data_IF_303095078475
#
_entry.id   IF_303095078475
#
_cell.length_a   1.000
_cell.length_b   1.000
_cell.length_c   1.000
_cell.angle_alpha   90.00
_cell.angle_beta   90.00
_cell.angle_gamma   90.00
#
_symmetry.space_group_name_H-M   'P 1'
#
loop_
_entity.id
_entity.type
_entity.pdbx_description
1 polymer ?
#
# COMPACT_ATOMS: atom_id res chain seq x y z
N UNK A 1 -2.63 15.75 -12.80
CA UNK A 1 -3.45 14.82 -13.65
C UNK A 1 -3.55 14.87 -14.76
N UNK A 2 -4.08 14.00 -15.66
CA UNK A 2 -4.61 13.45 -16.61
C UNK A 2 -6.13 13.25 -17.11
N UNK A 3 -6.72 14.41 -17.82
CA UNK A 3 -8.08 14.51 -18.39
C UNK A 3 -7.94 13.93 -19.91
N UNK A 4 -9.21 13.26 -20.28
CA UNK A 4 -9.34 12.91 -21.91
C UNK A 4 -10.87 12.42 -21.86
N UNK A 5 -11.50 13.30 -22.68
CA UNK A 5 -13.19 13.42 -23.36
C UNK A 5 -12.66 13.32 -24.71
N UNK A 6 -13.37 12.05 -25.60
CA UNK A 6 -13.48 12.32 -26.58
C UNK A 6 -14.74 12.50 -27.12
N UNK A 7 -15.17 14.23 -27.80
CA UNK A 7 -16.62 14.41 -28.63
C UNK A 7 -15.93 13.45 -29.73
N UNK A 8 -16.90 13.23 -30.42
CA UNK A 8 -17.32 12.62 -31.68
C UNK A 8 -16.94 13.81 -32.71
N UNK A 9 -16.12 13.56 -33.70
CA UNK A 9 -15.57 14.33 -34.95
C UNK A 9 -16.45 13.88 -35.99
N UNK A 10 -17.91 14.96 -35.81
CA UNK A 10 -18.66 15.03 -37.08
C UNK A 10 -17.41 15.65 -38.36
N UNK A 11 -17.71 15.46 -39.57
CA UNK A 11 -17.16 16.34 -40.51
C UNK A 11 -18.14 16.28 -41.45
N UNK A 12 -18.46 17.39 -42.12
CA UNK A 12 -18.87 17.05 -43.66
C UNK A 12 -18.38 18.82 -43.88
N UNK A 13 -18.65 19.11 -45.56
CA UNK A 13 -17.88 20.37 -45.34
C UNK A 13 -18.90 21.30 -46.48
N UNK A 14 -18.42 22.49 -46.80
CA UNK A 14 -19.14 23.23 -48.04
C UNK A 14 -20.23 24.08 -47.93
N UNK A 15 -19.88 25.56 -48.77
CA UNK A 15 -20.64 26.52 -49.37
C UNK A 15 -21.01 27.13 -48.21
N UNK A 16 -20.07 28.39 -48.27
CA UNK A 16 -20.85 29.93 -47.80
C UNK A 16 -21.90 30.83 -49.01
N UNK A 17 -23.41 31.56 -49.20
CA UNK A 17 -22.41 32.83 -49.28
C UNK A 17 -23.33 33.59 -48.41
N UNK A 18 -22.25 35.11 -48.27
CA UNK A 18 -22.99 36.42 -47.80
C UNK A 18 -24.49 36.82 -47.80
N UNK A 19 -25.35 37.04 -46.85
CA UNK A 19 -26.07 38.68 -46.46
C UNK A 19 -26.91 38.98 -47.25
N UNK A 20 -28.03 39.28 -46.87
CA UNK A 20 -29.09 40.25 -46.39
C UNK A 20 -29.68 40.47 -45.56
N UNK A 21 -29.97 41.89 -44.59
CA UNK A 21 -31.23 42.26 -43.85
C UNK A 21 -32.65 42.23 -44.31
N UNK A 22 -33.84 42.13 -43.50
CA UNK A 22 -35.12 43.21 -43.52
C UNK A 22 -36.22 42.79 -42.21
N UNK A 23 -36.48 43.80 -41.92
CA UNK A 23 -37.69 43.38 -40.66
C UNK A 23 -38.76 43.42 -41.15
N UNK A 24 -39.91 42.87 -40.31
CA UNK A 24 -40.54 43.83 -39.85
C UNK A 24 -41.51 43.93 -38.49
N UNK A 25 -41.63 45.08 -37.68
CA UNK A 25 -42.14 45.71 -37.21
C UNK A 25 -43.87 45.20 -37.47
N UNK A 26 -44.98 45.55 -36.73
CA UNK A 26 -45.00 45.93 -35.58
C UNK A 26 -46.09 44.16 -35.07
N UNK A 27 -47.07 45.17 -33.66
CA UNK A 27 -47.55 45.79 -32.80
C UNK A 27 -48.27 45.16 -31.47
N UNK A 28 -48.84 45.32 -30.39
CA UNK A 28 -48.78 46.63 -29.69
C UNK A 28 -50.20 46.65 -28.68
N UNK A 29 -49.98 46.78 -27.11
CA UNK A 29 -51.25 46.85 -26.51
C UNK A 29 -51.04 45.97 -25.06
N UNK A 30 -49.99 46.62 -24.22
CA UNK A 30 -50.62 47.75 -23.29
C UNK A 30 -51.43 47.33 -23.05
N UNK A 31 -51.56 47.11 -21.65
CA UNK A 31 -51.62 48.31 -20.17
C UNK A 31 -50.85 47.70 -18.81
N UNK A 32 -50.63 48.80 -18.04
CA UNK A 32 -50.55 48.52 -16.60
C UNK A 32 -51.05 50.00 -15.90
N UNK A 33 -51.37 50.03 -14.54
CA UNK A 33 -49.74 49.98 -13.42
C UNK A 33 -50.40 49.17 -12.18
N UNK A 34 -50.41 49.16 -11.17
CA UNK A 34 -49.56 50.14 -10.63
C UNK A 34 -49.37 49.62 -8.95
N UNK A 35 -48.28 49.18 -7.98
CA UNK A 35 -47.96 50.63 -6.75
C UNK A 35 -47.77 50.90 -6.28
N UNK A 36 -47.36 51.32 -4.92
CA UNK A 36 -47.40 51.59 -3.69
C UNK A 36 -47.40 50.23 -2.82
N UNK A 37 -46.45 50.17 -1.13
CA UNK A 37 -45.80 51.07 -1.12
C UNK A 37 -45.65 50.48 0.45
N UNK A 38 -44.54 51.35 1.56
CA UNK A 38 -43.91 52.06 2.21
C UNK A 38 -43.96 50.39 3.82
N UNK A 39 -42.92 50.05 4.52
CA UNK A 39 -43.05 49.97 6.21
C UNK A 39 -41.72 50.36 6.26
N UNK A 40 -41.15 51.11 7.44
CA UNK A 40 -40.35 51.02 8.38
C UNK A 40 -40.28 50.63 9.73
N UNK A 41 -38.86 50.37 10.29
CA UNK A 41 -39.02 49.82 11.53
C UNK A 41 -38.00 48.44 12.14
N UNK A 42 -37.38 48.38 12.76
CA UNK A 42 -36.76 49.72 13.71
C UNK A 42 -35.53 48.83 14.46
N UNK A 43 -34.54 49.69 14.59
CA UNK A 43 -32.99 48.95 15.48
C UNK A 43 -33.13 49.40 16.81
N UNK A 44 -32.15 48.66 17.49
CA UNK A 44 -32.33 49.27 18.75
C UNK A 44 -30.75 48.49 19.15
N UNK A 45 -30.06 49.38 19.84
CA UNK A 45 -28.74 48.91 20.37
C UNK A 45 -28.40 48.53 21.47
N UNK A 46 -27.86 47.94 22.74
CA UNK A 46 -27.01 47.74 23.58
C UNK A 46 -26.04 46.52 24.25
N UNK A 47 -24.69 47.07 24.57
CA UNK A 47 -24.52 47.25 25.44
C UNK A 47 -24.15 45.94 26.80
N UNK A 48 -22.73 45.69 26.61
CA UNK A 48 -21.40 45.96 27.86
C UNK A 48 -21.60 46.22 29.21
N UNK A 49 -21.26 45.03 29.86
CA UNK A 49 -20.37 44.64 31.06
C UNK A 49 -19.56 43.83 31.46
N UNK A 50 -18.56 43.45 31.94
CA UNK A 50 -17.78 44.25 32.62
C UNK A 50 -17.89 43.28 34.66
N UNK A 51 -17.52 42.96 35.23
CA UNK A 51 -15.98 42.82 35.42
C UNK A 51 -15.42 42.03 36.36
N UNK A 52 -14.09 41.50 36.48
CA UNK A 52 -13.52 40.97 37.76
C UNK A 52 -13.77 40.38 38.77
N UNK A 53 -13.27 39.61 40.11
CA UNK A 53 -11.52 39.08 40.39
C UNK A 53 -11.77 38.02 41.21
N UNK A 54 -10.46 37.37 41.18
CA UNK A 54 -9.77 37.00 42.33
C UNK A 54 -9.68 35.71 43.51
N UNK A 55 -9.13 35.25 44.38
CA UNK A 55 -8.53 35.07 45.51
C UNK A 55 -9.52 33.94 45.66
N UNK A 56 -8.82 33.07 47.18
CA UNK A 56 -7.66 32.84 47.76
C UNK A 56 -7.76 31.69 48.43
N UNK A 57 -6.01 31.93 48.56
CA UNK A 57 -5.05 30.11 49.71
C UNK A 57 -6.30 28.77 50.04
N UNK A 58 -5.37 28.03 50.59
CA UNK A 58 -4.99 27.70 51.33
C UNK A 58 -4.04 26.09 51.20
N UNK A 59 -2.95 26.61 52.45
CA UNK A 59 -1.72 25.59 52.23
C UNK A 59 -1.92 24.59 53.17
N UNK A 60 -1.16 23.45 52.95
CA UNK A 60 -0.04 22.67 54.45
C UNK A 60 0.80 21.96 53.18
N UNK A 61 1.98 21.55 53.16
CA UNK A 61 2.89 21.13 54.58
C UNK A 61 2.56 19.62 55.36
N UNK A 62 3.87 18.80 55.29
CA UNK A 62 4.87 18.93 55.34
C UNK A 62 5.99 17.35 54.58
N UNK A 63 7.47 17.54 54.99
CA UNK A 63 8.51 16.77 54.89
C UNK A 63 8.07 15.23 54.74
N UNK A 64 8.89 15.15 54.14
CA UNK A 64 10.38 13.89 54.56
C UNK A 64 11.05 13.14 53.61
N UNK A 65 12.59 13.19 53.84
CA UNK A 65 13.63 12.52 53.20
C UNK A 65 13.66 10.90 53.28
N UNK A 66 14.03 10.36 52.33
CA UNK A 66 14.51 9.15 52.38
C UNK A 66 15.44 8.36 51.07
N UNK A 67 16.65 8.72 50.88
CA UNK A 67 17.46 7.99 49.79
C UNK A 67 17.38 6.58 49.72
N UNK A 68 17.90 5.81 49.11
CA UNK A 68 17.88 4.81 48.45
C UNK A 68 18.80 4.50 47.44
N UNK A 69 19.81 3.46 47.75
CA UNK A 69 20.76 3.13 46.67
C UNK A 69 20.26 1.96 46.18
N UNK A 70 20.46 2.45 44.64
CA UNK A 70 19.66 1.52 43.67
C UNK A 70 20.97 1.32 42.63
N UNK A 71 21.52 -0.11 42.55
CA UNK A 71 22.26 -0.83 42.51
C UNK A 71 21.99 -1.30 40.74
N UNK A 72 22.74 -0.87 39.81
CA UNK A 72 22.73 -0.58 38.54
C UNK A 72 21.86 -1.89 37.91
N UNK A 73 20.76 -1.98 37.52
CA UNK A 73 20.78 -2.94 36.69
C UNK A 73 21.34 -3.32 35.42
N UNK A 74 21.28 -5.12 35.42
CA UNK A 74 21.88 -5.33 34.11
C UNK A 74 21.23 -4.59 32.92
N UNK A 75 22.19 -4.63 31.51
CA UNK A 75 21.53 -4.16 30.32
C UNK A 75 20.62 -5.06 29.88
N UNK A 76 19.26 -5.34 29.15
CA UNK A 76 18.72 -6.88 28.80
C UNK A 76 19.98 -7.00 27.06
N UNK A 77 20.12 -8.15 27.63
CA UNK A 77 20.66 -9.08 26.01
C UNK A 77 19.88 -9.10 24.96
N UNK A 78 19.73 -8.30 23.49
CA UNK A 78 19.26 -9.26 22.60
C UNK A 78 19.26 -10.44 22.04
N UNK A 79 18.50 -11.38 22.34
CA UNK A 79 19.31 -13.07 21.52
C UNK A 79 18.75 -12.88 19.49
N UNK A 80 20.08 -12.58 19.03
CA UNK A 80 19.91 -13.01 17.85
C UNK A 80 19.00 -14.47 17.15
N UNK A 81 18.51 -14.46 15.96
CA UNK A 81 18.03 -15.49 15.33
C UNK A 81 18.24 -15.59 14.10
N UNK A 82 18.75 -16.48 13.42
CA UNK A 82 18.88 -16.10 12.15
C UNK A 82 18.63 -17.29 10.85
N UNK A 83 18.10 -16.80 9.53
CA UNK A 83 17.70 -17.78 8.46
C UNK A 83 18.24 -16.83 7.31
N UNK A 84 18.80 -18.51 6.46
CA UNK A 84 19.88 -17.77 5.31
C UNK A 84 17.91 -17.35 3.58
N UNK A 85 18.47 -16.51 3.33
CA UNK A 85 17.49 -15.97 1.97
C UNK A 85 18.26 -16.27 1.28
N UNK A 86 18.06 -17.02 -0.02
CA UNK A 86 18.33 -17.26 -1.22
C UNK A 86 18.47 -15.81 -2.21
N UNK A 87 19.27 -14.78 -2.08
CA UNK A 87 19.43 -13.72 -3.23
C UNK A 87 19.52 -14.55 -4.80
N UNK A 88 19.00 -13.83 -5.43
CA UNK A 88 18.38 -13.56 -6.82
C UNK A 88 19.35 -12.81 -7.59
N UNK A 89 20.24 -13.70 -9.09
CA UNK A 89 20.40 -12.23 -9.24
C UNK A 89 22.26 -12.62 -9.97
N UNK A 90 22.82 -13.51 -9.32
CA UNK A 90 23.98 -14.13 -9.80
C UNK A 90 23.78 -15.11 -10.95
N UNK A 91 24.56 -15.82 -12.20
CA UNK A 91 24.01 -16.36 -13.05
C UNK A 91 24.33 -17.80 -12.36
N UNK A 92 24.28 -18.73 -12.31
CA UNK A 92 24.82 -19.97 -12.09
C UNK A 92 26.40 -20.66 -12.66
N UNK A 93 27.16 -20.23 -11.96
CA UNK A 93 28.80 -20.40 -12.54
C UNK A 93 29.02 -21.84 -12.60
N UNK A 94 29.75 -22.26 -13.35
CA UNK A 94 29.81 -23.60 -14.15
C UNK A 94 30.04 -24.68 -13.07
N UNK A 95 29.08 -25.93 -13.04
CA UNK A 95 29.21 -26.95 -11.78
C UNK A 95 30.66 -27.24 -11.51
N UNK A 96 30.92 -27.44 -10.46
CA UNK A 96 32.18 -27.72 -10.00
C UNK A 96 32.48 -29.35 -9.67
N UNK A 97 32.48 -30.66 -10.44
CA UNK A 97 32.78 -31.91 -10.23
C UNK A 97 33.87 -31.93 -8.88
N UNK A 98 33.98 -32.63 -7.96
CA UNK A 98 34.56 -32.84 -6.92
C UNK A 98 35.60 -33.88 -7.35
N UNK A 99 36.63 -33.77 -7.44
CA UNK A 99 37.32 -35.30 -7.38
C UNK A 99 37.05 -36.38 -6.60
N UNK A 100 37.17 -37.39 -7.11
CA UNK A 100 36.82 -39.14 -6.80
C UNK A 100 38.07 -39.65 -6.88
N UNK A 101 38.59 -39.56 -4.91
CA UNK A 101 39.44 -40.61 -4.69
C UNK A 101 39.15 -41.39 -3.57
N UNK A 102 39.42 -42.85 -3.38
CA UNK A 102 40.49 -43.52 -4.36
C UNK A 102 40.29 -45.01 -5.48
N UNK A 103 40.98 -45.21 -5.79
CA UNK A 103 41.39 -46.11 -6.34
C UNK A 103 42.30 -47.81 -5.37
N UNK A 104 42.39 -48.66 -5.96
CA UNK A 104 41.64 -50.03 -6.23
C UNK A 104 42.63 -51.10 -4.96
N UNK A 105 41.56 -52.00 -4.75
CA UNK A 105 41.96 -53.83 -3.59
C UNK A 105 40.90 -54.81 -4.11
N UNK A 106 41.46 -55.47 -4.47
CA UNK A 106 40.44 -56.57 -4.95
C UNK A 106 40.70 -58.11 -4.74
N UNK A 107 40.43 -59.33 -4.91
CA UNK A 107 39.20 -59.93 -4.29
C UNK A 107 39.44 -60.64 -3.36
N UNK A 108 38.47 -61.33 -1.97
CA UNK A 108 38.14 -62.57 -1.89
C UNK A 108 36.61 -62.74 -2.10
N UNK A 109 36.41 -63.83 -2.02
CA UNK A 109 34.93 -64.53 -1.60
C UNK A 109 35.03 -66.03 -1.72
N UNK A 110 34.42 -66.62 -0.45
CA UNK A 110 33.01 -67.26 -0.75
C UNK A 110 31.86 -67.06 0.82
N UNK A 111 31.44 -68.22 0.92
CA UNK A 111 30.23 -68.54 -0.31
C UNK A 111 28.98 -68.21 0.14
N UNK A 112 27.80 -68.73 -0.66
CA UNK A 112 26.48 -68.44 -0.31
C UNK A 112 25.85 -69.33 0.25
N UNK A 113 24.55 -68.68 1.20
CA UNK A 113 24.06 -69.40 1.64
C UNK A 113 22.43 -68.86 2.02
N UNK A 114 20.80 -69.36 2.20
CA UNK A 114 19.79 -69.03 1.17
C UNK A 114 19.03 -67.52 1.94
N UNK A 115 18.29 -66.80 1.11
CA UNK A 115 17.15 -66.29 1.38
C UNK A 115 15.97 -66.57 2.22
N UNK A 116 15.98 -65.47 2.74
CA UNK A 116 14.43 -64.90 3.66
C UNK A 116 13.79 -64.13 3.09
N UNK A 117 12.56 -64.29 3.03
CA UNK A 117 12.00 -63.30 1.91
C UNK A 117 11.89 -61.73 2.53
N UNK A 118 12.51 -60.68 1.83
CA UNK A 118 12.71 -59.84 1.81
C UNK A 118 11.18 -58.50 2.15
N UNK A 119 10.78 -58.62 3.31
CA UNK A 119 9.93 -56.95 3.15
C UNK A 119 9.82 -56.44 2.23
N UNK A 120 9.08 -55.87 1.26
CA UNK A 120 9.43 -54.58 0.05
C UNK A 120 9.74 -53.54 0.84
N UNK A 121 10.93 -52.66 0.62
CA UNK A 121 11.58 -51.80 1.74
C UNK A 121 10.63 -50.34 1.19
N UNK A 122 9.49 -50.20 2.56
CA UNK A 122 8.66 -48.87 2.22
C UNK A 122 9.68 -47.68 2.08
N UNK A 123 9.30 -47.27 0.77
CA UNK A 123 9.81 -45.62 -0.18
C UNK A 123 10.11 -44.59 0.88
N UNK A 124 11.48 -44.46 1.13
CA UNK A 124 12.17 -43.58 1.80
C UNK A 124 10.77 -42.57 1.43
N UNK A 125 10.68 -41.67 2.32
CA UNK A 125 9.67 -40.23 2.75
C UNK A 125 10.46 -39.14 1.85
N UNK A 126 10.58 -39.14 0.83
CA UNK A 126 11.04 -37.70 0.49
C UNK A 126 10.76 -36.32 1.25
N UNK A 127 11.65 -35.55 1.75
CA UNK A 127 11.47 -34.36 2.32
C UNK A 127 10.85 -33.85 1.82
N UNK A 128 9.07 -33.13 2.58
CA UNK A 128 8.18 -33.22 1.79
C UNK A 128 8.94 -31.29 1.24
N UNK A 129 8.64 -31.10 0.07
CA UNK A 129 9.13 -29.52 -0.65
C UNK A 129 7.99 -28.53 0.44
N UNK A 130 8.82 -27.54 0.56
CA UNK A 130 7.49 -26.29 1.43
C UNK A 130 6.69 -26.25 0.48
N UNK A 131 5.01 -26.50 1.25
CA UNK A 131 4.12 -26.74 0.56
C UNK A 131 3.78 -25.27 0.57
N UNK A 132 2.53 -24.91 -0.67
CA UNK A 132 3.05 -23.29 -1.13
C UNK A 132 2.66 -21.97 -0.34
N UNK A 133 3.35 -21.03 0.08
CA UNK A 133 2.80 -19.33 0.74
C UNK A 133 2.47 -18.78 -0.03
N UNK A 134 1.05 -19.09 0.03
CA UNK A 134 -0.41 -19.04 -1.06
C UNK A 134 -0.52 -17.55 -0.65
N UNK A 135 -0.65 -16.17 -0.76
CA UNK A 135 -0.99 -15.09 -1.50
C UNK A 135 -0.60 -14.28 -2.70
N UNK A 136 -1.43 -13.61 -3.09
CA UNK A 136 -0.87 -12.53 -4.29
C UNK A 136 0.62 -11.80 -3.38
N UNK A 137 1.47 -12.52 -3.64
CA UNK A 137 3.30 -11.91 -3.34
C UNK A 137 3.21 -11.78 -5.03
N UNK A 138 3.95 -9.96 -4.93
CA UNK A 138 4.20 -9.97 -6.01
C UNK A 138 5.85 -10.20 -6.16
N UNK A 139 6.37 -9.86 -7.61
CA UNK A 139 7.90 -10.72 -7.69
C UNK A 139 8.40 -9.77 -6.66
N UNK A 140 9.57 -9.69 -6.86
CA UNK A 140 10.86 -8.86 -6.22
C UNK A 140 11.48 -7.89 -6.93
N UNK A 141 11.02 -7.99 -8.16
CA UNK A 141 11.12 -6.79 -9.14
C UNK A 141 10.00 -6.44 -9.28
N UNK A 142 9.95 -4.67 -9.60
CA UNK A 142 8.44 -4.24 -9.48
C UNK A 142 8.05 -4.24 -11.49
N UNK A 143 6.79 -4.53 -11.67
CA UNK A 143 6.25 -4.99 -12.88
C UNK A 143 5.97 -3.65 -13.86
N UNK A 144 6.54 -4.37 -15.40
CA UNK A 144 6.57 -3.60 -16.46
C UNK A 144 5.44 -2.56 -16.47
N UNK A 145 5.83 -1.27 -16.56
CA UNK A 145 4.61 -0.16 -16.71
C UNK A 145 3.47 -0.13 -17.72
N UNK A 146 2.51 -0.74 -17.26
CA UNK A 146 1.54 -1.01 -18.40
C UNK A 146 0.52 0.75 -18.91
N UNK A 147 -0.15 0.78 -20.47
CA UNK A 147 -1.32 1.46 -20.47
C UNK A 147 -2.00 0.99 -21.62
N UNK A 148 -3.32 0.20 -20.84
CA UNK A 148 -4.46 -0.44 -21.50
C UNK A 148 -4.70 0.60 -22.47
N UNK A 149 -5.01 1.90 -21.99
CA UNK A 149 -5.37 2.84 -23.20
C UNK A 149 -4.16 3.87 -22.51
N UNK A 150 -3.58 4.89 -24.08
CA UNK A 150 -2.77 5.45 -24.29
C UNK A 150 -2.75 7.09 -23.08
N UNK A 151 -1.73 7.26 -22.28
CA UNK A 151 -1.72 8.34 -20.81
C UNK A 151 -2.47 7.79 -19.83
N UNK A 152 -2.80 6.89 -20.02
CA UNK A 152 -3.39 5.58 -18.75
C UNK A 152 -3.06 4.96 -17.70
N UNK A 153 -1.65 4.87 -17.09
CA UNK A 153 -1.06 3.99 -16.25
C UNK A 153 -1.88 2.97 -15.86
N UNK A 154 -1.79 1.62 -16.05
CA UNK A 154 -2.73 0.75 -15.35
C UNK A 154 -1.64 0.59 -13.62
N UNK A 155 -2.71 0.51 -12.95
CA UNK A 155 -2.06 -0.22 -11.34
C UNK A 155 -2.08 -1.80 -12.00
N UNK A 156 -0.83 -2.15 -12.09
CA UNK A 156 -0.22 -3.80 -12.70
C UNK A 156 -0.48 -4.68 -11.35
N UNK A 157 -0.11 -4.33 -10.25
CA UNK A 157 0.29 -4.65 -9.43
C UNK A 157 -0.80 -5.10 -8.86
N UNK A 158 -2.00 -4.27 -8.05
CA UNK A 158 -3.25 -4.69 -8.44
C UNK A 158 -3.87 -5.49 -9.30
N UNK A 159 -3.83 -5.50 -10.63
CA UNK A 159 -4.10 -6.23 -11.55
C UNK A 159 -3.69 -7.77 -11.31
N UNK A 160 -2.47 -7.99 -11.31
CA UNK A 160 -1.92 -9.45 -11.24
C UNK A 160 -2.29 -10.20 -9.50
N UNK A 161 -2.53 -9.32 -8.74
CA UNK A 161 -2.93 -9.89 -7.58
C UNK A 161 -4.41 -10.14 -7.69
N UNK A 162 -5.14 -9.46 -8.26
CA UNK A 162 -6.53 -9.75 -8.76
C UNK A 162 -6.71 -11.11 -9.60
N UNK A 163 -5.90 -11.08 -10.40
CA UNK A 163 -5.66 -12.40 -11.02
C UNK A 163 -5.76 -13.86 -10.50
N UNK A 164 -5.00 -13.82 -9.15
CA UNK A 164 -4.39 -14.68 -8.28
C UNK A 164 -5.99 -15.09 -7.11
N UNK A 165 -7.19 -14.23 -7.51
CA UNK A 165 -8.11 -14.87 -6.70
C UNK A 165 -9.04 -15.39 -7.20
N UNK A 166 -9.49 -16.76 -6.13
CA UNK A 166 -10.56 -17.62 -6.53
C UNK A 166 -11.72 -17.49 -6.38
N UNK A 167 -13.02 -17.95 -6.61
CA UNK A 167 -14.22 -17.75 -6.39
C UNK A 167 -14.23 -18.52 -5.11
N UNK A 168 -14.67 -17.06 -3.96
CA UNK A 168 -14.68 -17.72 -2.46
C UNK A 168 -13.19 -17.34 -1.96
N UNK A 169 -12.37 -16.75 -2.24
CA UNK A 169 -10.83 -16.38 -2.14
C UNK A 169 -10.96 -16.15 -0.40
N UNK A 170 -9.74 -16.95 -0.01
CA UNK A 170 -9.35 -16.43 1.40
C UNK A 170 -9.03 -14.89 2.47
N UNK A 171 -9.16 -14.50 3.18
CA UNK A 171 -9.21 -13.15 3.68
C UNK A 171 -7.60 -13.17 3.64
N UNK A 172 -6.68 -14.20 3.56
CA UNK A 172 -5.48 -13.86 3.51
C UNK A 172 -5.48 -13.50 1.97
N UNK A 173 -5.93 -14.04 1.20
CA UNK A 173 -5.88 -13.58 -0.14
C UNK A 173 -6.41 -12.15 -0.45
N UNK A 174 -7.24 -11.70 0.04
CA UNK A 174 -7.94 -10.35 0.25
C UNK A 174 -7.11 -9.41 0.66
N UNK A 175 -5.95 -9.74 1.85
CA UNK A 175 -5.18 -8.61 2.62
C UNK A 175 -4.11 -8.82 1.89
N UNK A 176 -3.51 -9.92 1.08
CA UNK A 176 -2.61 -9.82 -0.23
C UNK A 176 -3.22 -8.69 -1.69
N UNK A 177 -4.73 -8.93 -1.82
CA UNK A 177 -4.84 -7.35 -2.90
C UNK A 177 -4.74 -6.36 -2.28
N UNK A 178 -5.31 -6.17 -1.26
CA UNK A 178 -5.03 -4.39 -0.23
C UNK A 178 -3.56 -4.90 0.04
N UNK A 179 -2.96 -5.03 0.10
CA UNK A 179 -1.13 -4.83 -0.21
C UNK A 179 -0.86 -4.21 -1.10
N UNK A 180 -1.85 -4.89 -2.31
CA UNK A 180 -0.99 -4.48 -3.72
C UNK A 180 -2.04 -3.34 -3.79
N UNK A 181 -3.39 -3.23 -3.83
CA UNK A 181 -4.25 -2.23 -3.95
C UNK A 181 -3.70 -0.42 -3.22
N UNK A 182 -2.69 -0.78 -2.59
CA UNK A 182 -1.99 0.07 -1.64
C UNK A 182 -0.82 1.36 -2.44
N UNK A 183 -0.54 0.94 -3.93
CA UNK A 183 0.36 1.40 -4.43
C UNK A 183 -0.60 1.78 -6.02
N UNK A 184 0.15 3.11 -6.11
CA UNK A 184 0.23 3.95 -7.74
C UNK A 184 -0.85 4.27 -7.63
N UNK A 185 -2.16 3.80 -8.26
CA UNK A 185 -3.45 5.25 -8.69
C UNK A 185 -4.46 3.95 -8.83
N UNK A 186 -5.57 4.37 -8.01
CA UNK A 186 -7.15 3.84 -8.98
C UNK A 186 -7.76 4.77 -9.80
N UNK A 187 -8.41 4.23 -10.88
CA UNK A 187 -9.51 4.40 -11.64
C UNK A 187 -10.95 4.90 -11.18
N UNK A 188 -11.70 5.82 -10.31
CA UNK A 188 -12.90 6.18 -9.85
C UNK A 188 -13.80 6.92 -11.70
N UNK A 189 -14.78 5.97 -12.05
CA UNK A 189 -15.87 5.95 -12.92
C UNK A 189 -16.85 7.18 -12.20
N UNK A 190 -16.94 8.36 -13.01
CA UNK A 190 -17.59 9.78 -12.64
C UNK A 190 -18.94 9.40 -13.82
N UNK A 191 -20.12 9.95 -13.18
CA UNK A 191 -21.22 10.06 -14.04
C UNK A 191 -21.28 11.54 -14.76
N UNK A 192 -21.32 12.05 -15.69
CA UNK A 192 -20.83 13.27 -16.69
C UNK A 192 -19.82 13.41 -17.06
N UNK A 193 -19.36 15.15 -17.17
CA UNK A 193 -18.12 15.42 -17.33
C UNK A 193 -17.68 15.39 -16.22
N UNK A 194 -16.80 15.13 -15.30
CA UNK A 194 -15.50 15.28 -14.59
C UNK A 194 -14.61 16.78 -14.77
N UNK A 195 -14.36 16.81 -16.19
CA UNK A 195 -13.81 18.35 -15.77
C UNK A 195 -14.66 19.23 -15.73
N UNK A 196 -15.40 18.79 -16.26
CA UNK A 196 -16.72 20.19 -15.98
C UNK A 196 -17.14 20.52 -14.45
N UNK A 197 -17.28 19.08 -13.35
CA UNK A 197 -17.25 19.20 -12.36
C UNK A 197 -16.73 19.44 -11.31
N UNK A 198 -15.48 19.29 -11.77
CA UNK A 198 -14.03 19.87 -11.24
C UNK A 198 -13.75 21.55 -11.32
N UNK A 199 -13.79 21.78 -12.74
CA UNK A 199 -14.08 22.86 -12.60
C UNK A 199 -14.86 24.17 -12.30
N UNK A 200 -16.18 23.55 -11.99
CA UNK A 200 -17.30 24.26 -11.23
C UNK A 200 -17.36 24.02 -9.79
N UNK A 201 -16.20 23.60 -9.32
CA UNK A 201 -16.02 23.07 -7.76
C UNK A 201 -17.07 22.52 -7.02
N UNK A 202 -17.77 21.44 -8.09
CA UNK A 202 -18.47 20.41 -7.55
C UNK A 202 -17.76 19.38 -7.23
N UNK A 203 -18.71 18.40 -6.03
CA UNK A 203 -18.42 17.46 -5.90
C UNK A 203 -18.68 16.21 -6.92
N UNK A 204 -17.67 15.16 -7.44
CA UNK A 204 -17.76 14.61 -8.50
C UNK A 204 -18.94 13.42 -8.29
N UNK A 205 -19.61 13.12 -9.19
CA UNK A 205 -20.46 12.54 -8.93
C UNK A 205 -20.41 10.98 -9.70
N UNK A 206 -19.36 10.28 -8.75
CA UNK A 206 -18.77 9.16 -8.46
C UNK A 206 -19.77 7.95 -8.34
N UNK A 207 -19.53 7.02 -8.99
CA UNK A 207 -20.50 5.67 -9.64
C UNK A 207 -20.44 4.86 -8.15
N UNK A 208 -21.80 4.38 -7.96
CA UNK A 208 -21.77 3.60 -6.96
C UNK A 208 -22.75 2.30 -7.16
N UNK A 209 -22.50 1.28 -6.19
CA UNK A 209 -23.43 0.20 -6.66
C UNK A 209 -24.21 0.70 -4.80
N UNK A 210 -25.52 -0.17 -5.35
CA UNK A 210 -26.08 -0.72 -3.85
C UNK A 210 -26.13 -2.17 -3.57
N UNK A 211 -26.24 -2.88 -2.74
CA UNK A 211 -26.23 -3.81 -2.10
C UNK A 211 -28.14 -4.01 -1.65
N UNK A 212 -28.55 -5.53 -1.19
CA UNK A 212 -30.03 -5.99 -1.07
C UNK A 212 -30.47 -5.28 0.10
N UNK A 213 -29.83 -4.69 1.40
CA UNK A 213 -29.77 -3.58 2.31
C UNK A 213 -29.27 -2.38 1.67
N UNK A 214 -29.52 -1.41 0.72
CA UNK A 214 -29.57 -0.17 0.38
C UNK A 214 -27.85 0.28 0.66
N UNK A 215 -27.27 -0.43 1.47
CA UNK A 215 -25.47 0.32 1.65
C UNK A 215 -24.70 0.15 0.41
N UNK A 216 -24.26 1.67 0.65
CA UNK A 216 -23.45 1.94 -0.78
C UNK A 216 -22.22 1.51 -0.33
N UNK A 217 -21.63 1.37 -2.12
CA UNK A 217 -20.15 1.21 -2.39
C UNK A 217 -19.63 1.59 -3.36
N UNK A 218 -18.67 2.56 -3.22
CA UNK A 218 -17.90 3.12 -4.26
C UNK A 218 -17.48 2.00 -5.17
N UNK A 219 -17.09 2.50 -6.91
CA UNK A 219 -16.38 1.46 -8.13
C UNK A 219 -15.37 2.22 -8.09
N UNK A 220 -14.30 1.45 -7.96
CA UNK A 220 -12.64 1.95 -8.48
C UNK A 220 -12.28 0.46 -9.11
N UNK A 221 -11.35 1.28 -9.99
CA UNK A 221 -10.93 0.15 -10.95
C UNK A 221 -9.17 0.52 -11.30
N UNK A 222 -8.61 -0.94 -11.62
CA UNK A 222 -7.10 -1.05 -11.28
C UNK A 222 -6.76 -0.72 -12.89
N UNK A 223 -7.52 -0.35 -13.75
CA UNK A 223 -6.88 -0.11 -15.40
C UNK A 223 -7.99 0.78 -15.81
N UNK A 224 -7.43 0.92 -16.98
CA UNK A 224 -8.28 1.96 -18.48
C UNK A 224 -9.31 0.52 -18.62
N UNK A 225 -8.50 -0.60 -18.93
CA UNK A 225 -9.16 -1.84 -19.25
C UNK A 225 -10.61 -1.99 -18.44
N UNK A 226 -10.33 -2.23 -17.32
CA UNK A 226 -11.58 -2.80 -16.23
C UNK A 226 -12.79 -1.22 -16.34
N UNK A 227 -12.05 -0.31 -16.25
CA UNK A 227 -13.08 0.86 -16.75
C UNK A 227 -14.16 0.89 -18.17
N UNK A 228 -13.91 0.14 -19.42
CA UNK A 228 -14.01 -0.02 -20.79
C UNK A 228 -14.89 -0.91 -20.50
N UNK A 229 -14.69 -2.01 -19.47
CA UNK A 229 -15.22 -3.41 -19.14
C UNK A 229 -16.70 -2.86 -18.37
N UNK A 230 -16.38 -2.54 -17.26
CA UNK A 230 -17.48 -1.85 -16.54
C UNK A 230 -18.76 -0.94 -17.13
N UNK A 231 -18.28 -0.04 -17.98
CA UNK A 231 -19.10 0.49 -19.09
C UNK A 231 -19.97 -0.09 -20.27
N UNK A 232 -19.15 -1.38 -20.25
CA UNK A 232 -20.15 -2.21 -21.24
C UNK A 232 -21.65 -2.63 -20.89
N UNK A 233 -21.47 -2.80 -19.01
CA UNK A 233 -22.62 -3.78 -18.78
C UNK A 233 -23.82 -1.92 -18.01
N UNK A 234 -23.36 -0.90 -18.65
CA UNK A 234 -24.36 0.10 -18.46
C UNK A 234 -25.27 0.60 -19.46
N UNK A 235 -26.63 0.77 -18.81
CA UNK A 235 -27.22 1.19 -20.18
C UNK A 235 -27.14 2.27 -20.81
N UNK A 236 -26.62 3.62 -20.18
CA UNK A 236 -26.09 4.81 -21.14
C UNK A 236 -24.79 4.50 -20.70
N UNK A 237 -23.68 3.81 -21.63
CA UNK A 237 -22.19 4.13 -21.62
C UNK A 237 -21.97 5.56 -22.31
N UNK A 238 -22.54 6.31 -22.99
CA UNK A 238 -22.42 7.64 -23.66
C UNK A 238 -21.89 8.71 -22.23
N UNK A 239 -22.92 8.43 -21.13
CA UNK A 239 -22.42 9.77 -20.48
C UNK A 239 -21.92 9.66 -19.10
N UNK A 240 -20.48 8.35 -19.43
CA UNK A 240 -19.66 8.59 -18.39
C UNK A 240 -18.13 8.70 -18.88
N UNK A 241 -18.01 9.69 -17.69
CA UNK A 241 -16.12 9.93 -17.09
C UNK A 241 -15.75 8.87 -16.60
N UNK A 242 -13.95 8.84 -16.55
CA UNK A 242 -13.27 8.62 -16.07
C UNK A 242 -12.04 9.12 -15.24
N UNK A 243 -11.58 9.09 -14.10
CA UNK A 243 -10.70 9.93 -13.30
C UNK A 243 -9.60 8.91 -12.40
N UNK A 244 -8.27 9.48 -12.88
CA UNK A 244 -6.81 8.75 -12.43
C UNK A 244 -6.84 9.45 -10.86
N UNK A 245 -6.65 8.96 -9.91
CA UNK A 245 -6.44 9.61 -8.46
C UNK A 245 -5.00 8.44 -7.83
N UNK A 246 -4.45 9.39 -6.97
CA UNK A 246 -3.75 8.35 -5.87
C UNK A 246 -4.70 7.52 -4.85
N UNK A 247 -4.05 6.27 -4.54
CA UNK A 247 -5.07 4.65 -4.15
C UNK A 247 -5.33 5.93 -2.85
N UNK A 248 -4.72 6.84 -1.71
CA UNK A 248 -4.61 6.83 -0.44
C UNK A 248 -5.69 8.28 -0.51
N UNK A 249 -6.54 9.13 -1.09
CA UNK A 249 -6.74 10.15 -1.96
C UNK A 249 -8.36 9.48 -2.23
N UNK A 250 -8.77 7.86 -2.98
CA UNK A 250 -9.98 7.33 -3.33
C UNK A 250 -10.15 6.31 -1.95
N UNK A 251 -9.14 6.04 -0.69
CA UNK A 251 -9.81 5.15 0.75
C UNK A 251 -9.87 6.66 1.58
N UNK A 252 -9.51 7.36 1.31
CA UNK A 252 -10.09 8.36 2.21
C UNK A 252 -11.41 9.39 1.53
N UNK A 253 -11.79 8.97 0.34
CA UNK A 253 -12.94 9.54 0.02
C UNK A 253 -14.18 8.08 0.43
N UNK A 254 -13.83 6.83 0.65
CA UNK A 254 -14.57 6.04 1.11
C UNK A 254 -14.66 6.54 2.39
N UNK A 255 -13.51 6.31 3.32
CA UNK A 255 -13.75 6.24 4.40
C UNK A 255 -14.61 7.89 5.02
N UNK A 256 -14.35 8.84 4.57
CA UNK A 256 -14.95 10.27 5.03
C UNK A 256 -16.52 10.58 4.15
N UNK A 257 -16.81 9.53 3.65
CA UNK A 257 -18.56 9.30 2.97
C UNK A 257 -19.04 8.17 3.76
N UNK A 258 -20.11 8.03 3.89
CA UNK A 258 -21.51 7.25 3.80
C UNK A 258 -21.58 6.30 3.41
N UNK A 259 -19.99 5.93 2.92
CA UNK A 259 -19.66 4.45 1.92
C UNK A 259 -19.30 3.31 2.98
N UNK A 260 -20.14 2.07 2.59
CA UNK A 260 -19.92 0.99 2.89
C UNK A 260 -18.29 0.12 2.90
N UNK A 261 -18.13 0.15 1.52
CA UNK A 261 -16.99 0.41 1.38
C UNK A 261 -16.17 0.54 -0.26
N UNK A 262 -15.78 -0.22 -0.42
CA UNK A 262 -14.60 0.28 -2.46
C UNK A 262 -15.36 -1.55 -2.98
N UNK A 263 -15.88 -1.44 -4.16
CA UNK A 263 -15.14 -2.62 -4.79
C UNK A 263 -14.40 -2.42 -6.16
N UNK A 264 -13.82 -3.07 -6.27
CA UNK A 264 -12.39 -3.20 -7.09
C UNK A 264 -12.79 -3.74 -8.15
N UNK A 265 -12.92 -3.62 -9.75
CA UNK A 265 -13.19 -4.17 -10.75
C UNK A 265 -14.29 -5.06 -11.16
N UNK A 266 -15.36 -4.58 -10.56
CA UNK A 266 -16.79 -4.77 -10.79
C UNK A 266 -17.07 -5.86 -11.36
N UNK A 267 -16.74 -5.40 -12.52
CA UNK A 267 -17.36 -6.82 -13.78
C UNK A 267 -16.07 -7.46 -14.28
N UNK A 268 -14.96 -7.83 -13.74
CA UNK A 268 -14.19 -8.55 -13.85
C UNK A 268 -14.34 -9.67 -13.59
N UNK A 269 -15.23 -10.55 -13.26
CA UNK A 269 -15.25 -11.72 -12.41
C UNK A 269 -14.80 -12.81 -12.85
N UNK A 270 -14.19 -13.99 -11.94
CA UNK A 270 -13.70 -13.77 -10.76
C UNK A 270 -13.28 -12.73 -10.10
N UNK A 271 -12.12 -11.94 -10.72
CA UNK A 271 -11.27 -11.16 -10.57
C UNK A 271 -11.69 -9.58 -10.03
N UNK A 272 -12.65 -9.73 -8.78
CA UNK A 272 -12.94 -8.73 -8.82
C UNK A 272 -12.77 -8.41 -6.42
N UNK A 273 -12.42 -7.63 -6.03
CA UNK A 273 -12.93 -7.22 -4.46
C UNK A 273 -13.80 -6.37 -3.95
N UNK A 274 -14.22 -6.22 -3.07
CA UNK A 274 -15.04 -5.65 -2.29
C UNK A 274 -14.09 -5.75 -0.75
N UNK A 275 -13.91 -3.98 -0.38
CA UNK A 275 -13.07 -4.31 1.02
C UNK A 275 -13.91 -3.25 1.61
N UNK A 276 -14.38 -3.55 2.82
CA UNK A 276 -15.13 -2.61 3.82
C UNK A 276 -14.48 -1.76 4.60
N UNK A 277 -15.32 -0.69 4.93
CA UNK A 277 -14.58 0.54 5.23
C UNK A 277 -13.61 0.53 6.27
N UNK A 278 -14.25 -0.53 7.48
CA UNK A 278 -13.58 -0.65 8.04
C UNK A 278 -12.34 -1.21 8.32
N UNK A 279 -11.84 -1.90 6.83
CA UNK A 279 -10.50 -2.56 6.45
C UNK A 279 -9.85 -1.25 6.24
N UNK A 280 -10.61 -0.69 5.05
CA UNK A 280 -10.02 1.01 4.76
C UNK A 280 -9.59 1.77 5.55
N UNK A 281 -10.26 2.38 6.45
CA UNK A 281 -9.70 3.10 8.09
C UNK A 281 -8.82 2.75 8.63
N UNK A 282 -8.59 1.44 8.65
CA UNK A 282 -7.10 0.55 9.64
C UNK A 282 -6.41 0.40 8.74
N UNK A 283 -6.02 0.34 7.38
CA UNK A 283 -5.16 0.71 6.59
C UNK A 283 -4.92 1.76 6.23
N UNK A 284 -5.39 3.12 6.69
CA UNK A 284 -4.63 4.28 6.28
C UNK A 284 -4.41 4.81 7.29
N UNK A 285 -4.74 4.16 8.99
CA UNK A 285 -4.41 4.36 10.08
C UNK A 285 -2.96 4.00 10.36
N UNK A 286 -2.54 2.80 9.58
CA UNK A 286 -1.62 2.82 9.92
C UNK A 286 -0.19 2.87 8.45
N UNK A 287 -0.77 3.38 7.66
CA UNK A 287 -0.05 3.31 5.97
C UNK A 287 0.67 5.33 6.56
N UNK A 288 1.69 5.43 5.39
CA UNK A 288 2.48 7.12 5.34
C UNK A 288 1.30 7.41 4.43
N UNK A 289 1.08 8.66 4.66
CA UNK A 289 -0.13 9.65 3.84
C UNK A 289 0.32 9.57 2.86
N UNK A 290 1.55 9.64 2.37
CA UNK A 290 2.37 10.37 0.56
C UNK A 290 2.87 8.47 0.33
N UNK A 291 2.53 7.76 1.06
CA UNK A 291 2.94 6.67 0.53
C UNK A 291 4.13 6.20 -0.31
N UNK A 292 5.52 7.00 0.57
CA UNK A 292 6.49 7.62 0.17
C UNK A 292 7.22 6.25 -0.59
N UNK A 293 7.93 5.59 0.43
CA UNK A 293 8.39 3.93 0.57
C UNK A 293 8.34 3.28 -0.39
N UNK A 294 6.59 3.19 -0.79
CA UNK A 294 6.10 1.91 -1.58
C UNK A 294 5.75 2.83 -2.94
N UNK A 295 5.53 3.84 -2.93
CA UNK A 295 5.93 4.10 -4.45
C UNK A 295 7.29 4.25 -5.03
N UNK A 296 8.35 4.37 -4.15
CA UNK A 296 9.34 3.94 -4.88
C UNK A 296 9.56 2.35 -5.02
N UNK A 297 9.02 1.87 -4.11
CA UNK A 297 8.78 0.10 -4.37
C UNK A 297 8.34 -0.32 -5.83
N UNK A 298 7.34 0.75 -5.94
CA UNK A 298 6.27 0.08 -7.32
C UNK A 298 7.10 0.86 -8.59
N UNK A 299 7.89 1.63 -8.50
CA UNK A 299 8.53 2.45 -9.55
C UNK A 299 9.41 1.56 -10.20
N UNK A 300 9.57 1.65 -11.76
CA UNK A 300 10.67 1.11 -12.29
C UNK A 300 11.90 1.51 -12.13
N UNK A 301 13.00 0.64 -11.60
CA UNK A 301 14.27 0.42 -11.09
C UNK A 301 14.90 1.57 -11.88
N UNK A 302 15.80 2.28 -11.09
CA UNK A 302 16.36 3.58 -11.26
C UNK A 302 17.71 3.08 -10.73
N UNK A 303 18.86 4.17 -10.97
CA UNK A 303 19.99 3.52 -10.94
C UNK A 303 20.66 4.00 -8.72
N UNK A 304 19.39 5.36 -8.60
CA UNK A 304 19.43 5.85 -7.76
C UNK A 304 18.52 5.29 -6.47
N UNK A 305 17.23 4.15 -7.24
CA UNK A 305 16.57 3.80 -6.15
C UNK A 305 16.61 3.38 -4.84
N UNK A 306 17.84 2.79 -4.84
CA UNK A 306 18.28 2.83 -3.53
C UNK A 306 18.36 3.71 -2.61
N UNK A 307 18.75 5.15 -3.49
CA UNK A 307 19.67 5.95 -2.41
C UNK A 307 17.80 6.67 -2.07
N UNK A 308 17.27 7.45 -2.92
CA UNK A 308 15.62 7.52 -2.60
C UNK A 308 15.00 6.91 -1.95
N UNK A 309 15.22 5.60 -1.49
CA UNK A 309 14.69 4.53 -0.27
C UNK A 309 15.68 4.73 1.18
N UNK A 310 16.93 5.21 1.12
CA UNK A 310 17.66 5.64 2.26
C UNK A 310 17.59 6.83 2.19
N UNK A 311 16.99 7.67 1.87
CA UNK A 311 16.49 9.20 1.50
C UNK A 311 15.24 9.28 2.50
N UNK A 312 14.31 8.28 2.30
CA UNK A 312 12.63 8.11 2.63
C UNK A 312 13.02 7.33 4.22
N UNK A 313 13.87 6.66 4.25
CA UNK A 313 14.01 5.83 5.29
C UNK A 313 14.44 6.41 6.54
N UNK A 314 14.84 7.98 6.36
CA UNK A 314 15.02 9.01 7.31
C UNK A 314 13.58 10.00 7.82
N UNK A 315 13.16 9.74 7.26
CA UNK A 315 11.54 10.47 7.71
C UNK A 315 10.41 9.88 7.69
N UNK A 316 10.45 8.65 7.08
CA UNK A 316 9.44 7.30 6.87
C UNK A 316 9.30 6.84 7.74
N UNK A 317 8.29 6.83 9.12
CA UNK A 317 8.04 5.36 10.12
C UNK A 317 7.92 4.32 9.10
N UNK A 318 8.78 2.87 9.61
CA UNK A 318 8.50 1.58 8.76
C UNK A 318 7.82 0.99 9.88
N UNK A 319 7.96 -0.75 9.33
CA UNK A 319 7.29 -1.42 10.47
C UNK A 319 8.91 -2.46 10.22
N UNK A 320 8.43 -3.29 11.73
CA UNK A 320 9.23 -4.53 11.62
C UNK A 320 8.55 -5.81 11.84
N UNK A 321 8.86 -6.79 11.45
CA UNK A 321 8.28 -8.46 11.65
C UNK A 321 9.04 -8.54 13.22
N UNK A 322 8.09 -8.83 14.37
CA UNK A 322 9.12 -9.35 15.18
C UNK A 322 8.02 -10.53 15.78
N UNK A 323 9.25 -11.73 16.40
CA UNK A 323 8.38 -12.81 17.34
C UNK A 323 8.36 -12.63 18.40
N UNK A 324 7.18 -12.66 19.32
CA UNK A 324 7.31 -12.96 20.89
C UNK A 324 7.65 -13.80 21.68
N UNK A 325 8.69 -14.17 20.91
CA UNK A 325 9.78 -15.03 21.61
C UNK A 325 9.31 -16.45 22.31
N UNK A 326 8.64 -17.58 21.58
CA UNK A 326 7.93 -18.38 21.68
C UNK A 326 8.48 -19.13 22.90
N UNK A 327 8.78 -19.13 24.46
CA UNK A 327 9.38 -19.78 25.34
C UNK A 327 9.98 -18.72 26.19
N UNK A 328 9.77 -17.55 25.92
CA UNK A 328 9.95 -16.39 26.98
C UNK A 328 11.85 -16.29 26.86
N UNK A 329 11.99 -16.23 25.09
CA UNK A 329 13.29 -15.65 25.02
C UNK A 329 13.26 -13.90 24.75
N UNK A 330 13.80 -13.13 24.25
CA UNK A 330 13.94 -11.77 23.90
C UNK A 330 13.31 -11.61 22.53
N UNK A 331 12.39 -10.23 22.66
CA UNK A 331 11.96 -10.46 21.40
C UNK A 331 12.72 -10.16 20.12
N UNK A 332 12.53 -10.95 18.87
CA UNK A 332 13.69 -10.94 17.78
C UNK A 332 12.86 -9.65 16.65
N UNK A 333 14.13 -9.24 16.06
CA UNK A 333 13.50 -8.68 15.19
C UNK A 333 14.02 -9.72 13.65
N UNK A 334 12.87 -9.64 12.90
CA UNK A 334 13.26 -10.41 11.53
C UNK A 334 14.15 -9.74 10.83
N UNK A 335 15.65 -10.37 10.53
CA UNK A 335 16.98 -10.47 9.91
C UNK A 335 16.47 -11.66 8.48
N UNK A 336 17.12 -11.09 7.28
CA UNK A 336 17.81 -11.93 6.02
C UNK A 336 19.17 -11.79 5.99
N UNK A 337 19.19 -12.88 5.99
CA UNK A 337 21.09 -13.51 5.27
C UNK A 337 21.13 -13.53 4.21
N UNK A 338 21.83 -12.79 3.30
CA UNK A 338 22.10 -13.61 1.75
C UNK A 338 23.55 -14.46 1.63
N UNK A 339 23.36 -14.98 0.59
CA UNK A 339 23.59 -16.45 0.37
C UNK A 339 25.67 -16.10 0.30
N UNK A 340 25.65 -14.83 0.30
CA UNK A 340 27.19 -14.01 1.00
C UNK A 340 27.84 -14.49 2.31
N UNK A 341 26.60 -14.21 3.32
CA UNK A 341 27.10 -14.22 4.55
C UNK A 341 26.21 -12.88 5.31
N UNK A 342 26.34 -11.81 4.07
CA UNK A 342 25.94 -10.65 5.14
C UNK A 342 24.50 -10.59 5.12
N UNK A 343 24.38 -9.90 6.60
CA UNK A 343 22.86 -9.55 7.34
C UNK A 343 22.80 -8.08 6.98
N UNK A 344 20.88 -7.86 7.53
CA UNK A 344 20.18 -7.03 6.58
C UNK A 344 18.68 -7.23 7.31
N UNK A 345 18.58 -5.93 7.92
CA UNK A 345 17.08 -5.70 8.54
C UNK A 345 15.96 -5.94 8.25
N UNK A 346 15.15 -6.52 8.46
CA UNK A 346 13.69 -6.47 7.40
C UNK A 346 12.75 -5.04 7.43
N UNK A 347 12.40 -4.52 6.57
CA UNK A 347 11.67 -3.47 7.06
C UNK A 347 10.47 -3.74 6.30
N UNK A 348 9.40 -3.11 6.36
CA UNK A 348 8.02 -2.97 5.82
C UNK A 348 7.18 -1.55 5.63
N UNK A 349 6.83 -1.35 4.62
CA UNK A 349 6.39 -0.15 4.44
C UNK A 349 4.68 0.03 5.15
N UNK A 350 4.24 -1.20 5.59
CA UNK A 350 2.57 -1.08 5.97
C UNK A 350 2.43 -2.83 6.60
N UNK A 351 1.65 -2.43 7.74
CA UNK A 351 2.05 -4.35 8.62
C UNK A 351 1.44 -4.98 7.63
N UNK A 352 0.43 -4.73 6.91
CA UNK A 352 0.23 -5.83 6.00
C UNK A 352 1.26 -7.12 5.56
N UNK A 353 2.13 -6.16 5.19
CA UNK A 353 3.34 -6.94 4.41
C UNK A 353 4.18 -7.75 5.07
N UNK A 354 4.23 -7.71 6.75
CA UNK A 354 4.47 -8.56 7.71
C UNK A 354 3.66 -9.53 7.71
N UNK A 355 2.24 -9.59 7.96
CA UNK A 355 1.24 -10.11 7.62
C UNK A 355 1.07 -11.47 6.55
N UNK A 356 1.79 -10.72 5.33
CA UNK A 356 2.27 -11.19 4.24
C UNK A 356 2.68 -12.09 3.93
N UNK A 357 3.99 -12.21 4.95
CA UNK A 357 4.69 -13.33 5.31
C UNK A 357 4.08 -14.59 5.47
N UNK A 358 3.22 -14.63 6.44
CA UNK A 358 2.73 -15.96 7.34
C UNK A 358 3.39 -16.50 7.70
N UNK A 359 4.45 -16.03 8.57
CA UNK A 359 5.23 -16.42 9.55
C UNK A 359 4.47 -16.64 11.07
N UNK A 360 3.60 -15.91 11.18
CA UNK A 360 2.73 -15.57 12.63
C UNK A 360 3.76 -14.12 13.02
N UNK A 361 4.46 -13.75 12.32
CA UNK A 361 5.23 -12.89 13.18
C UNK A 361 4.02 -10.96 13.44
N UNK A 362 4.42 -10.40 14.65
CA UNK A 362 3.72 -9.11 14.37
C UNK A 362 4.32 -7.94 13.79
N UNK A 363 3.46 -7.19 13.07
CA UNK A 363 4.40 -5.74 13.02
C UNK A 363 4.54 -5.17 13.67
N UNK A 364 5.68 -4.54 14.12
CA UNK A 364 5.59 -3.55 15.26
C UNK A 364 6.18 -2.20 14.54
N UNK A 365 5.81 -0.92 15.00
CA UNK A 365 6.07 0.45 13.90
C UNK A 365 7.79 0.52 14.87
N UNK A 366 8.18 1.30 13.96
CA UNK A 366 9.93 1.51 13.83
C UNK A 366 10.40 2.44 13.42
N UNK A 367 10.54 3.22 13.94
CA UNK A 367 10.60 4.99 14.18
C UNK A 367 12.22 5.20 13.52
N UNK A 368 12.67 6.32 12.25
CA UNK A 368 14.03 6.43 11.82
C UNK A 368 14.97 6.46 12.73
N UNK A 369 14.98 6.90 14.29
CA UNK A 369 15.82 7.08 15.05
C UNK A 369 16.25 5.39 15.90
N UNK A 370 15.06 4.83 15.73
CA UNK A 370 15.43 3.71 16.50
C UNK A 370 15.64 2.79 15.29
N UNK A 371 15.84 2.89 13.66
CA UNK A 371 16.49 2.04 12.65
C UNK A 371 17.94 2.87 12.84
N UNK A 372 18.22 3.56 12.86
CA UNK A 372 19.72 4.56 13.39
C UNK A 372 20.37 4.07 14.13
N UNK A 373 20.05 3.82 15.38
CA UNK A 373 20.21 3.35 16.67
C UNK A 373 20.64 1.59 16.48
N UNK A 374 19.87 1.18 15.61
CA UNK A 374 20.42 -0.56 15.43
C UNK A 374 21.66 -0.48 14.53
N UNK A 375 21.19 0.09 13.62
CA UNK A 375 22.22 0.07 12.11
C UNK A 375 23.56 0.74 13.09
N UNK A 376 23.78 1.27 14.09
CA UNK A 376 24.78 2.13 14.68
C UNK A 376 25.16 1.23 15.47
N UNK A 377 24.38 0.85 16.24
CA UNK A 377 24.85 -0.46 17.57
C UNK A 377 25.27 -1.60 16.77
N UNK A 378 24.75 -1.86 15.41
CA UNK A 378 25.03 -3.50 14.60
C UNK A 378 25.71 -3.50 13.33
N UNK A 379 26.96 -3.08 13.62
CA UNK A 379 27.95 -2.96 12.37
C UNK A 379 28.16 -4.27 11.39
N UNK A 380 28.20 -5.20 11.91
CA UNK A 380 27.42 -6.76 11.07
C UNK A 380 26.37 -6.55 10.39
N UNK A 381 25.49 -5.57 10.40
CA UNK A 381 24.59 -5.58 9.67
C UNK A 381 24.89 -4.59 8.40
N UNK A 382 24.63 -5.28 7.05
CA UNK A 382 25.32 -4.82 5.98
C UNK A 382 23.62 -4.36 5.37
N UNK A 383 22.85 -3.92 5.95
CA UNK A 383 21.90 -2.73 5.51
C UNK A 383 20.50 -3.20 5.77
N UNK A 384 19.57 -2.77 4.60
CA UNK A 384 18.02 -3.17 4.79
C UNK A 384 17.85 -4.08 3.89
N UNK A 385 16.84 -4.72 4.06
CA UNK A 385 15.59 -5.14 2.37
C UNK A 385 14.38 -4.73 3.47
N UNK A 386 13.81 -3.74 2.21
CA UNK A 386 12.51 -3.57 2.34
C UNK A 386 11.56 -3.84 1.50
N UNK A 387 9.97 -4.61 1.65
CA UNK A 387 9.20 -5.58 1.46
C UNK A 387 9.53 -6.78 1.06
N UNK A 388 9.88 -7.54 1.77
CA UNK A 388 10.61 -8.87 1.49
C UNK A 388 9.19 -9.99 0.85
N UNK A 389 7.46 -9.52 1.15
CA UNK A 389 6.84 -9.97 0.12
C UNK A 389 6.51 -9.18 -1.22
N UNK A 390 7.50 -8.51 -1.46
CA UNK A 390 7.41 -8.07 -3.23
C UNK A 390 6.57 -6.66 -3.45
N UNK A 391 7.16 -5.42 -4.06
CA UNK A 391 8.12 -5.34 -4.97
C UNK A 391 9.43 -4.91 -4.01
N UNK A 392 10.40 -5.63 -4.07
CA UNK A 392 11.52 -5.56 -2.64
C UNK A 392 12.80 -4.89 -3.24
N UNK A 393 13.37 -4.09 -2.25
CA UNK A 393 14.94 -3.70 -2.10
C UNK A 393 15.90 -3.73 -1.58
N UNK A 394 16.78 -4.04 -1.90
CA UNK A 394 18.14 -4.41 -0.58
C UNK A 394 18.54 -2.71 -1.16
N UNK A 395 19.08 -2.19 0.59
CA UNK A 395 19.99 -0.59 0.72
C UNK A 395 20.60 -1.08 1.64
N UNK A 396 21.98 -0.70 1.14
CA UNK A 396 23.34 -0.95 1.97
C UNK A 396 23.54 0.01 2.53
N UNK A 397 24.45 0.16 3.09
CA UNK A 397 25.15 1.48 4.44
C UNK A 397 25.12 2.25 3.94
N UNK A 398 25.57 2.65 2.73
CA UNK A 398 26.18 3.79 2.11
C UNK A 398 24.92 4.83 1.65
N UNK A 399 23.86 4.30 0.97
CA UNK A 399 22.65 4.68 0.62
C UNK A 399 22.03 5.12 2.08
N UNK A 400 22.18 4.44 3.43
CA UNK A 400 21.26 4.58 4.84
C UNK A 400 22.17 5.76 5.31
N UNK A 401 22.87 6.94 4.20
CA UNK A 401 23.58 8.02 5.43
C UNK A 401 22.82 8.81 6.00
N UNK A 402 21.82 8.97 5.20
CA UNK A 402 20.30 10.13 5.79
C UNK A 402 20.22 9.45 6.38
N UNK A 403 20.20 8.23 7.00
CA UNK A 403 19.40 7.29 8.61
C UNK A 403 20.22 7.30 9.42
N UNK A 404 21.68 6.78 8.82
CA UNK A 404 22.92 7.12 10.33
C UNK A 404 23.44 8.55 10.55
N UNK A 405 23.11 9.48 10.45
CA UNK A 405 23.10 10.80 10.87
C UNK A 405 22.55 11.18 12.03
N UNK A 406 20.90 10.35 12.33
CA UNK A 406 19.83 10.84 13.17
C UNK A 406 20.41 10.04 14.40
N UNK A 407 21.39 9.38 14.37
CA UNK A 407 21.75 8.24 15.86
C UNK A 407 23.45 9.29 15.90
N UNK A 408 23.99 10.60 15.69
CA UNK A 408 24.45 11.12 15.86
C UNK A 408 23.44 12.20 16.50
N UNK A 409 22.70 12.76 16.08
CA UNK A 409 21.42 14.23 17.16
C UNK A 409 21.04 13.22 18.48
N UNK A 410 21.35 11.52 18.80
CA UNK A 410 20.81 10.92 19.73
C UNK A 410 21.86 11.12 21.00
N UNK A 411 23.11 11.91 20.84
CA UNK A 411 24.11 11.54 21.18
C UNK A 411 24.52 12.61 22.05
N UNK A 412 23.92 13.73 22.25
CA UNK A 412 24.05 15.03 23.48
C UNK A 412 22.92 15.10 24.28
#
# INVERSE_FOLDING_TARGET
>A
MALFSRRKKSGDDAVAPTAEAVEPRTAQGDDHPAESALSEGTASESATSDSVTSDSVTSNSVTSDSTVDEQPAAAPSIGISVQAFRGVGAEAGPEVELPSSDAPSNPQTPPAAPAAPQTPPRPATRPEAPEERRLPLASALPPEQTETVPGMKDNVLLREALTEIEAGATNDQLLGVMRQALQGHLYIRVNGDARAQISEGKALSVAVVRDSEDRQYMLAFSSAGAVRDSVQLEADPSSTSAVAQPVTSVLQQVVSGDFAGLIVDNASAPHRVVFPTELLQKTLEQADVDMTVKSILAAPREQDSAVKVGEALATTRMWVAVNDGSGGGPVGIAEAQTTDGRRFLQLFSHPLEVIALGRGDRPLPFAPEQLAKVLTSHADIAGVIVDSAGPSIVVERDALTPVLVLAVDLGD
#
